data_IF_540682010929
#
_entry.id   IF_540682010929
#
_cell.length_a   1.000
_cell.length_b   1.000
_cell.length_c   1.000
_cell.angle_alpha   90.00
_cell.angle_beta   90.00
_cell.angle_gamma   90.00
#
_symmetry.space_group_name_H-M   'P 1'
#
loop_
_entity.id
_entity.type
_entity.pdbx_description
1 polymer ?
2 polymer ?
3 polymer ?
4 non-polymer ?
5 non-polymer ?
6 water ?
#
loop_
_entity_poly.entity_id
_entity_poly.type
_entity_poly.pdbx_seq_one_letter_code
_entity_poly.pdbx_strand_id
2 'polydeoxyribonucleotide' '(DC)(DG)(DC)(DT)(DA)(DG)(DT)(DC)(DG)(DA)(DC)(DA)(DT)' ?
3 'polydeoxyribonucleotide' '(DC)(DG)(DA)(DC)(DT)(DA)(DG)(DC)(DG)' ?
#
# COMPACT_ATOMS: atom_id res chain seq x y z
N UNK A 2 -5.51 -5.36 1.22
CA UNK A 2 -5.49 -5.68 2.63
C UNK A 2 -5.78 -7.15 2.88
N UNK A 3 -4.73 -7.96 2.91
CA UNK A 3 -4.87 -9.38 3.16
C UNK A 3 -5.39 -9.62 4.58
N UNK A 4 -6.71 -10.05 4.66
CA UNK A 4 -7.40 -10.20 5.94
C UNK A 4 -6.71 -11.19 6.87
N UNK A 5 -5.98 -10.66 7.86
CA UNK A 5 -5.36 -11.48 8.88
C UNK A 5 -4.11 -12.21 8.42
N UNK A 6 -3.31 -11.55 7.60
CA UNK A 6 -2.07 -12.15 7.11
C UNK A 6 -0.99 -12.14 8.19
N UNK A 7 -0.96 -11.08 8.98
CA UNK A 7 0.06 -10.92 10.01
C UNK A 7 -0.03 -12.01 11.06
N UNK A 8 -1.26 -12.33 11.48
CA UNK A 8 -1.47 -13.37 12.47
C UNK A 8 -1.15 -14.75 11.89
N UNK A 9 -1.27 -14.88 10.57
CA UNK A 9 -1.06 -16.15 9.91
C UNK A 9 0.43 -16.51 9.81
N UNK A 10 1.26 -15.50 9.55
CA UNK A 10 2.70 -15.71 9.44
C UNK A 10 3.43 -15.08 10.62
N UNK A 11 2.80 -15.10 11.79
CA UNK A 11 3.36 -14.51 13.00
C UNK A 11 4.70 -15.13 13.38
N UNK A 12 4.93 -16.36 12.93
CA UNK A 12 6.16 -17.09 13.27
C UNK A 12 7.35 -16.57 12.48
N UNK A 13 7.09 -15.66 11.55
CA UNK A 13 8.15 -15.06 10.74
C UNK A 13 8.40 -13.61 11.16
N UNK A 14 7.76 -13.21 12.25
CA UNK A 14 7.92 -11.84 12.76
C UNK A 14 9.05 -11.76 13.77
N UNK A 15 9.51 -10.55 14.05
CA UNK A 15 10.61 -10.32 14.98
C UNK A 15 10.61 -8.89 15.51
N UNK A 16 10.40 -8.74 16.83
CA UNK A 16 10.46 -7.43 17.48
C UNK A 16 11.85 -6.80 17.37
N UNK A 17 11.96 -5.68 16.67
CA UNK A 17 13.24 -5.02 16.47
C UNK A 17 13.18 -3.54 16.79
N UNK A 18 14.25 -2.82 16.44
CA UNK A 18 14.31 -1.38 16.57
C UNK A 18 14.89 -0.79 15.29
N UNK A 19 14.53 0.46 14.99
CA UNK A 19 14.98 1.11 13.75
C UNK A 19 16.50 1.31 13.73
N UNK A 20 17.10 1.31 14.92
CA UNK A 20 18.55 1.44 15.05
C UNK A 20 19.29 0.37 14.26
N UNK A 21 18.61 -0.77 14.07
CA UNK A 21 19.14 -1.87 13.28
C UNK A 21 19.53 -1.44 11.86
N UNK A 22 18.79 -0.48 11.31
CA UNK A 22 19.01 -0.04 9.93
C UNK A 22 19.82 1.26 9.87
N UNK A 23 20.76 1.43 10.80
CA UNK A 23 21.58 2.63 10.82
C UNK A 23 22.53 2.69 9.63
N UNK A 24 22.60 3.84 8.98
CA UNK A 24 23.48 4.04 7.84
C UNK A 24 22.89 3.48 6.55
N UNK A 25 21.63 3.06 6.62
CA UNK A 25 20.94 2.52 5.46
C UNK A 25 19.72 3.37 5.10
N UNK A 26 19.03 2.99 4.05
CA UNK A 26 17.90 3.76 3.55
C UNK A 26 16.59 2.98 3.70
N UNK A 27 15.56 3.64 4.20
CA UNK A 27 14.24 3.03 4.32
C UNK A 27 13.17 3.92 3.69
N UNK A 28 12.11 3.30 3.17
CA UNK A 28 11.01 4.04 2.57
C UNK A 28 9.74 3.88 3.40
N UNK A 29 8.92 4.92 3.45
CA UNK A 29 7.76 4.94 4.33
C UNK A 29 6.44 5.11 3.59
N UNK A 30 5.48 4.25 3.92
CA UNK A 30 4.10 4.44 3.50
C UNK A 30 3.49 5.56 4.33
N UNK A 31 3.67 6.80 3.86
CA UNK A 31 3.36 7.98 4.65
C UNK A 31 1.86 8.16 4.96
N UNK A 32 1.03 7.42 4.24
CA UNK A 32 -0.41 7.49 4.45
C UNK A 32 -0.79 7.04 5.86
N UNK A 33 0.04 6.19 6.45
CA UNK A 33 -0.25 5.65 7.77
C UNK A 33 -0.11 6.75 8.81
N UNK A 34 1.05 7.42 8.79
CA UNK A 34 1.33 8.52 9.69
C UNK A 34 0.37 9.67 9.43
N UNK A 35 0.03 9.87 8.16
CA UNK A 35 -0.92 10.90 7.77
C UNK A 35 -2.30 10.65 8.36
N UNK A 36 -2.72 9.39 8.32
CA UNK A 36 -4.03 9.00 8.82
C UNK A 36 -4.08 9.11 10.34
N UNK A 37 -3.09 8.51 11.01
CA UNK A 37 -3.00 8.56 12.46
C UNK A 37 -2.92 10.00 12.97
N UNK A 38 -2.22 10.85 12.21
CA UNK A 38 -2.13 12.25 12.55
C UNK A 38 -3.44 12.97 12.29
N UNK A 39 -4.19 12.49 11.30
CA UNK A 39 -5.47 13.08 10.95
C UNK A 39 -6.54 12.72 11.98
N UNK A 40 -6.33 11.62 12.68
CA UNK A 40 -7.24 11.21 13.74
C UNK A 40 -7.24 12.22 14.89
N UNK A 41 -6.06 12.76 15.19
CA UNK A 41 -5.90 13.71 16.28
C UNK A 41 -6.72 14.99 16.08
N UNK A 42 -6.89 15.38 14.82
CA UNK A 42 -7.65 16.58 14.49
C UNK A 42 -8.75 16.27 13.48
N UNK A 43 -9.73 15.46 13.91
CA UNK A 43 -10.80 15.02 13.03
C UNK A 43 -11.87 16.08 12.84
N UNK A 44 -12.14 16.85 13.91
CA UNK A 44 -13.20 17.84 13.89
C UNK A 44 -12.91 19.00 12.93
N UNK A 45 -11.66 19.47 12.94
CA UNK A 45 -11.27 20.59 12.09
C UNK A 45 -11.23 20.18 10.62
N UNK A 46 -10.96 18.90 10.37
CA UNK A 46 -10.95 18.37 9.01
C UNK A 46 -12.38 18.15 8.52
N UNK A 47 -13.25 17.73 9.43
CA UNK A 47 -14.65 17.47 9.10
C UNK A 47 -15.42 18.77 8.90
N UNK A 48 -14.99 19.82 9.59
CA UNK A 48 -15.65 21.13 9.48
C UNK A 48 -14.98 22.01 8.43
N UNK A 49 -13.82 21.59 7.96
CA UNK A 49 -13.07 22.35 6.96
C UNK A 49 -12.20 23.42 7.59
N UNK A 50 -12.12 23.42 8.92
CA UNK A 50 -11.31 24.39 9.64
C UNK A 50 -9.83 24.13 9.42
N UNK A 51 -9.02 25.21 9.41
CA UNK A 51 -7.58 25.09 9.20
C UNK A 51 -6.88 24.31 10.32
N UNK A 52 -6.00 23.39 9.95
CA UNK A 52 -5.25 22.60 10.92
C UNK A 52 -3.93 22.12 10.33
N UNK A 53 -2.97 21.83 11.20
CA UNK A 53 -1.62 21.44 10.77
C UNK A 53 -0.94 20.52 11.79
N UNK A 54 -1.73 19.70 12.48
CA UNK A 54 -1.19 18.82 13.52
C UNK A 54 -0.63 17.54 12.94
N UNK A 55 -1.28 16.99 11.91
CA UNK A 55 -0.82 15.76 11.28
C UNK A 55 0.57 15.92 10.68
N UNK A 56 0.88 17.14 10.24
CA UNK A 56 2.20 17.45 9.70
C UNK A 56 3.27 17.22 10.77
N UNK A 57 3.07 17.80 11.94
CA UNK A 57 3.98 17.62 13.06
C UNK A 57 4.02 16.17 13.51
N UNK A 58 2.87 15.50 13.40
CA UNK A 58 2.78 14.09 13.76
C UNK A 58 3.70 13.25 12.87
N UNK A 59 3.71 13.56 11.57
CA UNK A 59 4.60 12.88 10.64
C UNK A 59 6.05 13.27 10.92
N UNK A 60 6.27 14.55 11.20
CA UNK A 60 7.61 15.07 11.44
C UNK A 60 8.23 14.51 12.72
N UNK A 61 7.41 13.99 13.63
CA UNK A 61 7.95 13.32 14.81
C UNK A 61 8.68 12.05 14.38
N UNK A 62 7.98 11.20 13.63
CA UNK A 62 8.55 9.97 13.10
C UNK A 62 9.75 10.27 12.19
N UNK A 63 9.60 11.27 11.33
CA UNK A 63 10.68 11.67 10.43
C UNK A 63 11.93 12.08 11.20
N UNK A 64 11.76 12.98 12.17
CA UNK A 64 12.87 13.42 13.00
C UNK A 64 13.47 12.30 13.82
N UNK A 65 12.66 11.30 14.15
CA UNK A 65 13.16 10.12 14.86
C UNK A 65 14.09 9.31 13.95
N UNK A 66 13.60 9.00 12.75
CA UNK A 66 14.40 8.30 11.75
C UNK A 66 15.70 9.04 11.48
N UNK A 67 15.62 10.37 11.41
CA UNK A 67 16.81 11.18 11.19
C UNK A 67 17.75 11.13 12.39
N UNK A 68 17.18 11.03 13.59
CA UNK A 68 17.96 11.01 14.82
C UNK A 68 18.70 9.68 14.99
N UNK A 69 18.11 8.61 14.46
CA UNK A 69 18.74 7.30 14.55
C UNK A 69 19.64 7.01 13.34
N UNK A 70 19.92 8.04 12.55
CA UNK A 70 20.84 7.93 11.43
C UNK A 70 20.28 7.15 10.26
N UNK A 71 18.97 7.21 10.08
CA UNK A 71 18.31 6.51 8.97
C UNK A 71 17.95 7.51 7.87
N UNK A 72 17.97 7.06 6.62
CA UNK A 72 17.55 7.90 5.50
C UNK A 72 16.15 7.52 5.04
N UNK A 73 15.16 8.35 5.38
CA UNK A 73 13.76 8.10 5.04
C UNK A 73 13.38 8.64 3.66
N UNK A 74 12.55 7.90 2.94
CA UNK A 74 12.00 8.36 1.67
C UNK A 74 10.48 8.27 1.71
N UNK A 75 9.84 9.40 1.95
CA UNK A 75 8.38 9.42 2.09
C UNK A 75 7.68 9.18 0.75
N UNK A 76 6.86 8.14 0.71
CA UNK A 76 6.13 7.79 -0.50
C UNK A 76 4.63 8.02 -0.30
N UNK A 77 4.00 8.69 -1.26
CA UNK A 77 2.59 9.04 -1.15
C UNK A 77 1.76 8.40 -2.25
N UNK A 78 0.45 8.30 -2.01
CA UNK A 78 -0.47 7.74 -2.99
C UNK A 78 -0.74 8.73 -4.11
N UNK A 79 -0.93 8.21 -5.33
CA UNK A 79 -1.20 9.04 -6.47
C UNK A 79 -2.61 8.83 -7.01
N UNK A 80 -2.70 8.45 -8.28
CA UNK A 80 -3.99 8.23 -8.92
C UNK A 80 -4.68 6.98 -8.40
N UNK A 81 -5.99 6.93 -8.54
CA UNK A 81 -6.76 5.78 -8.10
C UNK A 81 -6.75 4.67 -9.15
N UNK A 82 -6.36 3.47 -8.72
CA UNK A 82 -6.29 2.32 -9.62
C UNK A 82 -7.69 1.80 -9.92
N UNK A 83 -8.00 1.63 -11.22
CA UNK A 83 -9.30 1.15 -11.67
C UNK A 83 -9.70 -0.19 -11.06
N UNK A 84 -8.71 -1.04 -10.78
CA UNK A 84 -8.96 -2.35 -10.18
C UNK A 84 -9.60 -2.23 -8.81
N UNK A 85 -9.23 -1.18 -8.07
CA UNK A 85 -9.81 -0.93 -6.76
C UNK A 85 -10.61 0.37 -6.77
N UNK A 86 -11.59 0.44 -7.66
CA UNK A 86 -12.42 1.64 -7.77
C UNK A 86 -13.78 1.42 -7.10
N UNK A 87 -14.19 0.16 -7.01
CA UNK A 87 -15.44 -0.18 -6.34
C UNK A 87 -15.32 0.10 -4.85
N UNK A 88 -14.22 -0.38 -4.26
CA UNK A 88 -13.93 -0.14 -2.85
C UNK A 88 -13.70 1.35 -2.62
N UNK A 89 -13.06 2.00 -3.58
CA UNK A 89 -12.79 3.43 -3.51
C UNK A 89 -14.08 4.24 -3.42
N UNK A 90 -15.03 3.94 -4.31
CA UNK A 90 -16.31 4.64 -4.30
C UNK A 90 -17.14 4.25 -3.08
N UNK A 91 -16.94 3.02 -2.60
CA UNK A 91 -17.60 2.55 -1.39
C UNK A 91 -17.20 3.42 -0.20
N UNK A 92 -15.89 3.54 0.02
CA UNK A 92 -15.36 4.38 1.08
C UNK A 92 -15.73 5.83 0.85
N UNK A 93 -15.80 6.22 -0.42
CA UNK A 93 -16.17 7.58 -0.79
C UNK A 93 -17.60 7.92 -0.34
N UNK A 94 -18.50 6.95 -0.47
CA UNK A 94 -19.88 7.12 -0.02
C UNK A 94 -19.96 7.05 1.50
N UNK A 95 -19.22 6.12 2.08
CA UNK A 95 -19.25 5.91 3.53
C UNK A 95 -18.72 7.09 4.32
N UNK A 96 -17.70 7.76 3.79
CA UNK A 96 -17.09 8.89 4.50
C UNK A 96 -18.02 10.11 4.49
N UNK A 97 -18.75 10.30 3.40
CA UNK A 97 -19.70 11.40 3.30
C UNK A 97 -20.95 11.11 4.13
N UNK A 98 -21.37 9.86 4.11
CA UNK A 98 -22.49 9.42 4.93
C UNK A 98 -22.19 9.65 6.41
N UNK A 99 -21.01 9.21 6.83
CA UNK A 99 -20.57 9.43 8.20
C UNK A 99 -20.34 10.91 8.51
N UNK A 100 -20.03 11.68 7.48
CA UNK A 100 -19.88 13.12 7.62
C UNK A 100 -21.21 13.77 7.98
N UNK A 101 -22.23 13.49 7.16
CA UNK A 101 -23.56 14.03 7.41
C UNK A 101 -24.15 13.51 8.72
N UNK A 102 -23.90 12.23 9.01
CA UNK A 102 -24.35 11.64 10.27
C UNK A 102 -23.68 12.32 11.45
N UNK A 103 -22.42 12.72 11.27
CA UNK A 103 -21.70 13.45 12.30
C UNK A 103 -22.27 14.83 12.49
N UNK A 104 -22.60 15.48 11.38
CA UNK A 104 -23.20 16.81 11.43
C UNK A 104 -24.58 16.77 12.07
N UNK A 105 -25.25 15.64 11.96
CA UNK A 105 -26.57 15.46 12.57
C UNK A 105 -26.46 15.13 14.05
N UNK A 106 -25.44 14.34 14.41
CA UNK A 106 -25.20 13.99 15.80
C UNK A 106 -24.59 15.16 16.55
N UNK A 107 -24.11 16.16 15.81
CA UNK A 107 -23.58 17.38 16.41
C UNK A 107 -24.72 18.21 16.99
N UNK A 108 -25.92 18.00 16.48
CA UNK A 108 -27.09 18.75 16.91
C UNK A 108 -27.85 18.07 18.05
N UNK A 109 -27.57 16.79 18.26
CA UNK A 109 -28.27 16.02 19.29
C UNK A 109 -27.58 16.13 20.65
N UNK A 110 -26.45 16.82 20.69
CA UNK A 110 -25.73 17.03 21.94
C UNK A 110 -24.68 15.98 22.20
N UNK A 111 -24.84 14.81 21.60
CA UNK A 111 -23.87 13.72 21.76
C UNK A 111 -22.58 14.04 21.03
N UNK A 112 -21.71 14.79 21.68
CA UNK A 112 -20.45 15.22 21.07
C UNK A 112 -19.50 14.04 20.87
N UNK A 113 -19.47 13.12 21.84
CA UNK A 113 -18.59 11.96 21.77
C UNK A 113 -18.90 11.08 20.56
N UNK A 114 -20.18 10.85 20.31
CA UNK A 114 -20.61 10.07 19.17
C UNK A 114 -20.32 10.80 17.86
N UNK A 115 -20.44 12.13 17.91
CA UNK A 115 -20.17 12.96 16.75
C UNK A 115 -18.70 12.90 16.36
N UNK A 116 -17.82 12.87 17.36
CA UNK A 116 -16.39 12.75 17.14
C UNK A 116 -16.04 11.33 16.69
N UNK A 117 -16.76 10.36 17.24
CA UNK A 117 -16.57 8.96 16.87
C UNK A 117 -16.94 8.74 15.41
N UNK A 118 -17.92 9.51 14.93
CA UNK A 118 -18.34 9.44 13.54
C UNK A 118 -17.42 10.27 12.65
N UNK A 119 -16.87 11.34 13.21
CA UNK A 119 -15.93 12.19 12.49
C UNK A 119 -14.58 11.49 12.32
N UNK A 120 -14.34 10.48 13.14
CA UNK A 120 -13.11 9.70 13.06
C UNK A 120 -13.19 8.70 11.90
N UNK A 121 -14.38 8.16 11.67
CA UNK A 121 -14.59 7.17 10.61
C UNK A 121 -15.03 7.84 9.30
N UNK A 122 -14.67 9.11 9.14
CA UNK A 122 -15.00 9.84 7.93
C UNK A 122 -13.81 10.66 7.46
N UNK A 123 -12.63 10.33 7.98
CA UNK A 123 -11.41 11.04 7.64
C UNK A 123 -11.01 10.83 6.18
N UNK A 124 -10.88 11.93 5.45
CA UNK A 124 -10.45 11.87 4.06
C UNK A 124 -9.10 12.55 3.86
N UNK A 125 -8.10 11.76 3.49
CA UNK A 125 -6.75 12.27 3.29
C UNK A 125 -6.59 12.85 1.89
N UNK A 126 -6.67 14.17 1.77
CA UNK A 126 -6.54 14.84 0.48
C UNK A 126 -5.07 14.95 0.07
N UNK A 127 -4.83 15.29 -1.19
CA UNK A 127 -3.48 15.43 -1.70
C UNK A 127 -2.87 16.77 -1.30
N UNK A 128 -3.71 17.68 -0.80
CA UNK A 128 -3.24 18.96 -0.30
C UNK A 128 -2.50 18.77 1.02
N UNK A 129 -3.08 17.97 1.90
CA UNK A 129 -2.45 17.61 3.17
C UNK A 129 -1.14 16.89 2.91
N UNK A 130 -1.20 15.91 2.01
CA UNK A 130 -0.02 15.15 1.61
C UNK A 130 1.06 16.07 1.07
N UNK A 131 0.65 17.10 0.33
CA UNK A 131 1.58 18.07 -0.22
C UNK A 131 2.21 18.91 0.89
N UNK A 132 1.40 19.26 1.89
CA UNK A 132 1.91 19.96 3.05
C UNK A 132 3.00 19.14 3.73
N UNK A 133 2.73 17.85 3.89
CA UNK A 133 3.71 16.94 4.46
C UNK A 133 4.96 16.86 3.58
N UNK A 134 4.77 16.91 2.27
CA UNK A 134 5.88 16.87 1.32
C UNK A 134 6.80 18.07 1.49
N UNK A 135 6.23 19.27 1.48
CA UNK A 135 7.02 20.48 1.65
C UNK A 135 7.69 20.52 3.01
N UNK A 136 6.93 20.17 4.06
CA UNK A 136 7.46 20.16 5.42
C UNK A 136 8.64 19.19 5.56
N UNK A 137 8.55 18.06 4.88
CA UNK A 137 9.61 17.06 4.93
C UNK A 137 10.82 17.52 4.12
N UNK A 138 10.57 18.15 2.99
CA UNK A 138 11.64 18.67 2.14
C UNK A 138 12.35 19.84 2.83
N UNK A 139 11.68 20.44 3.79
CA UNK A 139 12.30 21.49 4.60
C UNK A 139 13.46 20.92 5.42
N UNK A 140 13.35 19.64 5.76
CA UNK A 140 14.40 18.96 6.53
C UNK A 140 15.33 18.16 5.61
N UNK A 141 15.18 18.36 4.31
CA UNK A 141 16.03 17.70 3.33
C UNK A 141 15.67 16.24 3.11
N UNK A 142 14.43 15.88 3.42
CA UNK A 142 13.96 14.51 3.21
C UNK A 142 13.36 14.34 1.82
N UNK A 143 13.88 13.37 1.07
CA UNK A 143 13.39 13.12 -0.28
C UNK A 143 11.98 12.53 -0.26
N UNK A 144 11.15 13.01 -1.19
CA UNK A 144 9.78 12.52 -1.31
C UNK A 144 9.52 11.97 -2.71
N UNK A 145 8.47 11.16 -2.82
CA UNK A 145 8.13 10.53 -4.09
C UNK A 145 6.65 10.14 -4.13
N UNK A 146 5.89 10.79 -5.01
CA UNK A 146 4.49 10.44 -5.18
C UNK A 146 4.34 9.36 -6.23
N UNK A 147 3.80 8.22 -5.82
CA UNK A 147 3.58 7.10 -6.73
C UNK A 147 2.58 7.47 -7.81
N UNK A 148 2.76 6.92 -9.02
CA UNK A 148 1.80 7.15 -10.12
C UNK A 148 0.42 6.63 -9.73
N UNK A 149 0.38 5.58 -8.91
CA UNK A 149 -0.88 5.04 -8.41
C UNK A 149 -0.74 4.66 -6.93
N UNK A 150 -0.83 3.37 -6.64
CA UNK A 150 -0.69 2.89 -5.26
C UNK A 150 0.74 3.05 -4.75
N UNK A 151 0.86 3.47 -3.50
CA UNK A 151 2.17 3.59 -2.86
C UNK A 151 2.74 2.22 -2.56
N UNK A 152 1.86 1.22 -2.47
CA UNK A 152 2.27 -0.16 -2.22
C UNK A 152 3.25 -0.64 -3.27
N UNK A 153 2.86 -0.53 -4.54
CA UNK A 153 3.69 -0.95 -5.65
C UNK A 153 5.00 -0.17 -5.72
N UNK A 154 4.92 1.12 -5.42
CA UNK A 154 6.09 1.99 -5.44
C UNK A 154 7.12 1.54 -4.40
N UNK A 155 6.66 1.38 -3.16
CA UNK A 155 7.50 0.88 -2.08
C UNK A 155 8.09 -0.48 -2.42
N UNK A 156 7.25 -1.33 -3.01
CA UNK A 156 7.69 -2.66 -3.44
C UNK A 156 8.86 -2.55 -4.41
N UNK A 157 8.72 -1.68 -5.40
CA UNK A 157 9.79 -1.46 -6.37
C UNK A 157 11.05 -0.94 -5.69
N UNK A 158 10.89 0.04 -4.81
CA UNK A 158 12.03 0.64 -4.11
C UNK A 158 12.79 -0.40 -3.31
N UNK A 159 12.06 -1.35 -2.72
CA UNK A 159 12.67 -2.40 -1.91
C UNK A 159 13.32 -3.49 -2.76
N UNK A 160 12.68 -3.82 -3.88
CA UNK A 160 13.18 -4.90 -4.73
C UNK A 160 14.30 -4.44 -5.65
N UNK A 161 14.37 -3.14 -5.93
CA UNK A 161 15.41 -2.59 -6.80
C UNK A 161 16.71 -2.36 -6.02
N UNK A 162 16.59 -2.20 -4.71
CA UNK A 162 17.75 -2.04 -3.85
C UNK A 162 18.00 -0.60 -3.42
N UNK A 163 17.03 0.27 -3.67
CA UNK A 163 17.14 1.66 -3.26
C UNK A 163 16.97 1.77 -1.74
N UNK A 164 16.02 1.01 -1.20
CA UNK A 164 15.83 0.95 0.25
C UNK A 164 15.99 -0.49 0.73
N UNK A 165 16.22 -0.65 2.03
CA UNK A 165 16.46 -1.97 2.60
C UNK A 165 15.27 -2.46 3.42
N UNK A 166 14.37 -1.55 3.76
CA UNK A 166 13.17 -1.90 4.52
C UNK A 166 12.01 -0.97 4.19
N UNK A 167 10.81 -1.42 4.48
CA UNK A 167 9.60 -0.62 4.23
C UNK A 167 8.79 -0.43 5.50
N UNK A 168 8.59 0.82 5.89
CA UNK A 168 7.78 1.14 7.06
C UNK A 168 6.32 1.36 6.66
N UNK A 169 5.44 0.52 7.18
CA UNK A 169 4.03 0.60 6.85
C UNK A 169 3.18 -0.09 7.92
N UNK A 170 1.87 -0.11 7.69
CA UNK A 170 0.95 -0.84 8.55
C UNK A 170 0.11 -1.80 7.72
N UNK A 171 0.32 -1.75 6.40
CA UNK A 171 -0.43 -2.55 5.45
C UNK A 171 0.35 -3.80 5.06
N UNK A 172 -0.29 -4.96 5.19
CA UNK A 172 0.36 -6.24 4.92
C UNK A 172 0.35 -6.58 3.43
N UNK A 173 -0.21 -5.67 2.62
CA UNK A 173 -0.22 -5.85 1.18
C UNK A 173 1.20 -5.88 0.61
N UNK A 174 2.09 -5.14 1.25
CA UNK A 174 3.48 -5.03 0.81
C UNK A 174 4.17 -6.40 0.75
N UNK A 175 3.73 -7.32 1.61
CA UNK A 175 4.29 -8.67 1.62
C UNK A 175 3.91 -9.43 0.36
N UNK A 176 2.69 -9.20 -0.13
CA UNK A 176 2.21 -9.87 -1.33
C UNK A 176 2.83 -9.28 -2.60
N UNK A 177 3.29 -8.04 -2.51
CA UNK A 177 3.95 -7.38 -3.63
C UNK A 177 5.38 -7.88 -3.80
N UNK A 178 5.94 -8.42 -2.74
CA UNK A 178 7.27 -9.01 -2.80
C UNK A 178 8.35 -8.22 -2.09
N UNK A 179 7.99 -7.57 -0.99
CA UNK A 179 8.95 -6.81 -0.19
C UNK A 179 9.82 -7.76 0.63
N UNK A 180 11.13 -7.49 0.65
CA UNK A 180 12.07 -8.32 1.39
C UNK A 180 11.89 -8.15 2.90
N UNK A 181 11.92 -6.89 3.36
CA UNK A 181 11.77 -6.59 4.77
C UNK A 181 10.70 -5.53 4.99
N UNK A 182 9.75 -5.83 5.87
CA UNK A 182 8.66 -4.91 6.17
C UNK A 182 8.58 -4.64 7.67
N UNK A 183 8.66 -3.36 8.04
CA UNK A 183 8.52 -2.96 9.44
C UNK A 183 7.09 -2.54 9.75
N UNK A 184 6.49 -3.21 10.72
CA UNK A 184 5.10 -2.94 11.10
C UNK A 184 5.01 -2.53 12.57
N UNK A 185 3.87 -1.96 12.95
CA UNK A 185 3.58 -1.60 14.34
C UNK A 185 4.64 -0.69 14.96
N UNK A 186 5.27 0.15 14.16
CA UNK A 186 6.33 1.02 14.66
C UNK A 186 5.75 2.24 15.37
N UNK A 187 6.16 2.44 16.62
CA UNK A 187 5.71 3.60 17.38
C UNK A 187 6.61 4.81 17.10
N UNK A 188 6.39 5.89 17.85
CA UNK A 188 7.13 7.12 17.63
C UNK A 188 8.51 7.10 18.29
N UNK A 189 8.94 5.94 18.75
CA UNK A 189 10.24 5.79 19.40
C UNK A 189 11.16 4.86 18.61
N UNK A 190 10.57 4.04 17.74
CA UNK A 190 11.36 3.16 16.90
C UNK A 190 11.13 1.69 17.20
N UNK A 191 10.11 1.39 17.98
CA UNK A 191 9.79 0.00 18.32
C UNK A 191 8.71 -0.58 17.41
N UNK A 192 9.08 -1.58 16.62
CA UNK A 192 8.15 -2.21 15.71
C UNK A 192 8.48 -3.65 15.41
N UNK A 193 7.61 -4.31 14.64
CA UNK A 193 7.84 -5.69 14.22
C UNK A 193 8.51 -5.73 12.86
N UNK A 194 9.14 -6.87 12.55
CA UNK A 194 9.83 -7.03 11.28
C UNK A 194 9.49 -8.38 10.65
N UNK A 195 8.86 -8.35 9.49
CA UNK A 195 8.56 -9.57 8.76
C UNK A 195 9.47 -9.70 7.55
N UNK A 196 10.45 -10.59 7.66
CA UNK A 196 11.39 -10.84 6.56
C UNK A 196 10.87 -11.97 5.68
N UNK A 197 10.99 -11.78 4.37
CA UNK A 197 10.54 -12.77 3.40
C UNK A 197 11.28 -14.08 3.57
N UNK A 198 12.60 -14.00 3.73
CA UNK A 198 13.45 -15.19 3.88
C UNK A 198 13.05 -16.02 5.10
N UNK A 199 12.45 -15.37 6.09
CA UNK A 199 12.04 -16.06 7.31
C UNK A 199 10.62 -16.62 7.23
N UNK A 200 9.98 -16.45 6.07
CA UNK A 200 8.63 -16.99 5.87
C UNK A 200 8.62 -18.51 5.99
N UNK A 201 9.81 -19.11 5.85
CA UNK A 201 9.96 -20.54 5.99
C UNK A 201 9.83 -21.03 7.42
N UNK A 202 9.83 -20.10 8.37
CA UNK A 202 9.65 -20.45 9.77
C UNK A 202 8.19 -20.76 10.08
N UNK A 203 7.31 -20.46 9.13
CA UNK A 203 5.89 -20.71 9.29
C UNK A 203 5.52 -22.11 8.79
N UNK A 204 5.40 -23.05 9.72
CA UNK A 204 5.04 -24.43 9.40
C UNK A 204 3.67 -24.49 8.73
N UNK A 205 2.79 -23.55 9.11
CA UNK A 205 1.42 -23.53 8.60
C UNK A 205 1.38 -23.23 7.10
N UNK A 206 2.48 -22.66 6.58
CA UNK A 206 2.59 -22.39 5.16
C UNK A 206 2.94 -23.66 4.38
N UNK A 207 4.01 -24.33 4.78
CA UNK A 207 4.47 -25.52 4.09
C UNK A 207 5.44 -25.16 2.99
N UNK A 208 5.10 -25.53 1.75
CA UNK A 208 5.95 -25.20 0.61
C UNK A 208 5.45 -23.93 -0.08
N UNK A 209 4.69 -23.12 0.65
CA UNK A 209 4.15 -21.88 0.13
C UNK A 209 4.91 -20.69 0.71
N UNK A 210 6.22 -20.67 0.48
CA UNK A 210 7.06 -19.57 0.95
C UNK A 210 7.70 -18.84 -0.23
N UNK A 211 7.51 -19.39 -1.42
CA UNK A 211 7.98 -18.74 -2.64
C UNK A 211 7.09 -17.54 -2.95
N UNK A 212 7.64 -16.54 -3.63
CA UNK A 212 6.93 -15.30 -3.89
C UNK A 212 5.67 -15.52 -4.74
N UNK A 213 5.77 -16.38 -5.74
CA UNK A 213 4.65 -16.66 -6.64
C UNK A 213 3.50 -17.33 -5.90
N UNK A 214 3.79 -18.41 -5.19
CA UNK A 214 2.77 -19.14 -4.44
C UNK A 214 2.19 -18.28 -3.32
N UNK A 215 3.03 -17.47 -2.70
CA UNK A 215 2.58 -16.56 -1.66
C UNK A 215 1.59 -15.55 -2.24
N UNK A 216 1.91 -15.05 -3.44
CA UNK A 216 1.03 -14.13 -4.15
C UNK A 216 -0.31 -14.77 -4.46
N UNK A 217 -0.25 -15.97 -5.03
CA UNK A 217 -1.45 -16.73 -5.36
C UNK A 217 -2.33 -16.93 -4.13
N UNK A 218 -1.69 -17.28 -3.01
CA UNK A 218 -2.40 -17.48 -1.76
C UNK A 218 -3.08 -16.20 -1.29
N UNK A 219 -2.33 -15.10 -1.31
CA UNK A 219 -2.86 -13.81 -0.88
C UNK A 219 -4.04 -13.38 -1.73
N UNK A 220 -3.97 -13.64 -3.03
CA UNK A 220 -5.08 -13.30 -3.92
C UNK A 220 -6.30 -14.19 -3.65
N UNK A 221 -6.05 -15.49 -3.50
CA UNK A 221 -7.14 -16.45 -3.25
C UNK A 221 -7.83 -16.19 -1.92
N UNK A 222 -7.10 -15.63 -0.97
CA UNK A 222 -7.67 -15.31 0.34
C UNK A 222 -8.63 -14.12 0.26
N UNK A 223 -8.43 -13.27 -0.75
CA UNK A 223 -9.26 -12.09 -0.92
C UNK A 223 -8.48 -10.82 -0.71
N UNK A 224 -8.16 -10.13 -1.80
CA UNK A 224 -7.42 -8.87 -1.73
C UNK A 224 -8.32 -7.68 -2.06
N UNK A 225 -7.71 -6.51 -2.25
CA UNK A 225 -8.44 -5.30 -2.57
C UNK A 225 -8.82 -5.25 -4.05
N UNK A 226 -8.33 -6.23 -4.81
CA UNK A 226 -8.56 -6.27 -6.25
C UNK A 226 -9.66 -7.27 -6.60
N UNK A 227 -9.63 -8.42 -5.93
CA UNK A 227 -10.60 -9.47 -6.20
C UNK A 227 -11.13 -10.08 -4.90
N UNK A 228 -12.44 -10.00 -4.70
CA UNK A 228 -13.08 -10.58 -3.54
C UNK A 228 -12.98 -12.10 -3.58
N UNK A 229 -12.73 -12.71 -2.44
CA UNK A 229 -12.57 -14.16 -2.36
C UNK A 229 -13.91 -14.87 -2.49
N UNK A 230 -13.86 -16.15 -2.86
CA UNK A 230 -15.07 -16.96 -2.94
C UNK A 230 -15.65 -17.19 -1.55
N UNK A 231 -16.96 -17.36 -1.48
CA UNK A 231 -17.64 -17.56 -0.20
C UNK A 231 -17.21 -18.86 0.47
N UNK A 232 -16.22 -18.76 1.36
CA UNK A 232 -15.75 -19.92 2.09
C UNK A 232 -14.25 -20.13 2.03
N UNK A 233 -13.58 -19.36 1.18
CA UNK A 233 -12.14 -19.51 0.98
C UNK A 233 -11.35 -18.39 1.66
N UNK A 234 -10.47 -18.79 2.58
CA UNK A 234 -9.62 -17.84 3.28
C UNK A 234 -8.14 -18.15 3.06
N UNK A 235 -7.31 -17.74 4.02
CA UNK A 235 -5.87 -17.96 3.93
C UNK A 235 -5.50 -19.43 4.04
N UNK A 236 -6.06 -20.11 5.04
CA UNK A 236 -5.70 -21.49 5.32
C UNK A 236 -6.10 -22.45 4.19
N UNK A 237 -7.31 -22.28 3.67
CA UNK A 237 -7.80 -23.15 2.60
C UNK A 237 -7.05 -22.91 1.30
N UNK A 238 -6.69 -21.66 1.04
CA UNK A 238 -5.91 -21.31 -0.15
C UNK A 238 -4.50 -21.90 -0.04
N UNK A 239 -3.91 -21.76 1.13
CA UNK A 239 -2.61 -22.34 1.43
C UNK A 239 -2.64 -23.85 1.25
N UNK A 240 -3.76 -24.46 1.64
CA UNK A 240 -3.96 -25.89 1.48
C UNK A 240 -4.06 -26.27 0.00
N UNK A 241 -4.74 -25.42 -0.76
CA UNK A 241 -4.85 -25.59 -2.21
C UNK A 241 -3.47 -25.59 -2.86
N UNK A 242 -2.66 -24.58 -2.55
CA UNK A 242 -1.34 -24.47 -3.14
C UNK A 242 -0.35 -25.47 -2.57
N UNK A 243 -0.70 -26.06 -1.43
CA UNK A 243 0.14 -27.08 -0.80
C UNK A 243 -0.08 -28.43 -1.48
N UNK A 244 -1.35 -28.78 -1.66
CA UNK A 244 -1.71 -30.07 -2.24
C UNK A 244 -1.55 -30.09 -3.76
N UNK A 245 -1.38 -28.91 -4.35
CA UNK A 245 -1.21 -28.81 -5.80
C UNK A 245 0.25 -28.80 -6.20
N UNK A 246 0.57 -29.52 -7.26
CA UNK A 246 1.93 -29.54 -7.79
C UNK A 246 1.98 -28.82 -9.14
N UNK A 247 0.81 -28.65 -9.74
CA UNK A 247 0.68 -28.00 -11.03
C UNK A 247 1.05 -26.52 -10.97
N UNK A 248 2.09 -26.13 -11.71
CA UNK A 248 2.55 -24.73 -11.75
C UNK A 248 1.52 -23.80 -12.38
N UNK A 249 0.76 -24.31 -13.34
CA UNK A 249 -0.30 -23.53 -13.98
C UNK A 249 -1.46 -23.35 -13.02
N UNK A 250 -1.66 -22.11 -12.57
CA UNK A 250 -2.63 -21.81 -11.52
C UNK A 250 -4.08 -21.97 -11.99
N UNK A 251 -4.31 -21.79 -13.28
CA UNK A 251 -5.66 -21.83 -13.84
C UNK A 251 -6.36 -23.16 -13.59
N UNK A 252 -5.69 -24.25 -13.97
CA UNK A 252 -6.23 -25.58 -13.78
C UNK A 252 -6.44 -25.90 -12.30
N UNK A 253 -5.55 -25.37 -11.47
CA UNK A 253 -5.64 -25.55 -10.03
C UNK A 253 -6.90 -24.91 -9.48
N UNK A 254 -7.15 -23.67 -9.89
CA UNK A 254 -8.36 -22.95 -9.48
C UNK A 254 -9.60 -23.65 -10.02
N UNK A 255 -9.50 -24.19 -11.24
CA UNK A 255 -10.60 -24.93 -11.83
C UNK A 255 -10.88 -26.23 -11.06
N UNK A 256 -9.85 -26.75 -10.40
CA UNK A 256 -10.01 -27.96 -9.60
C UNK A 256 -9.88 -27.67 -8.10
N UNK A 257 -10.21 -26.44 -7.72
CA UNK A 257 -10.15 -26.03 -6.31
C UNK A 257 -11.08 -26.89 -5.46
N UNK A 258 -12.13 -27.43 -6.08
CA UNK A 258 -13.04 -28.33 -5.41
C UNK A 258 -12.42 -29.71 -5.28
N UNK A 259 -11.56 -30.06 -6.23
CA UNK A 259 -10.87 -31.34 -6.23
C UNK A 259 -9.76 -31.35 -5.19
N UNK A 260 -9.18 -30.18 -4.92
CA UNK A 260 -8.09 -30.10 -3.95
C UNK A 260 -8.59 -29.97 -2.52
N UNK A 261 -9.76 -29.34 -2.34
CA UNK A 261 -10.29 -29.11 -1.00
C UNK A 261 -11.46 -30.04 -0.65
N UNK A 262 -11.86 -30.86 -1.61
CA UNK A 262 -13.01 -31.76 -1.46
C UNK A 262 -14.28 -31.00 -1.04
N UNK A 263 -14.54 -29.89 -1.70
CA UNK A 263 -15.77 -29.14 -1.47
C UNK A 263 -16.46 -28.83 -2.79
N UNK A 264 -17.78 -28.93 -2.82
CA UNK A 264 -18.55 -28.64 -4.02
C UNK A 264 -18.47 -27.16 -4.39
N UNK A 265 -17.31 -26.75 -4.90
CA UNK A 265 -17.06 -25.35 -5.24
C UNK A 265 -17.33 -25.07 -6.72
N UNK A 266 -18.19 -24.10 -6.98
CA UNK A 266 -18.48 -23.67 -8.35
C UNK A 266 -17.69 -22.39 -8.65
N UNK A 267 -16.84 -22.46 -9.67
CA UNK A 267 -15.99 -21.33 -10.03
C UNK A 267 -16.41 -20.69 -11.35
N UNK A 268 -17.01 -19.49 -11.28
CA UNK A 268 -17.41 -18.74 -12.47
C UNK A 268 -16.20 -18.26 -13.28
N UNK A 269 -16.43 -17.92 -14.55
CA UNK A 269 -15.37 -17.38 -15.41
C UNK A 269 -14.95 -16.02 -14.88
N UNK A 270 -15.90 -15.31 -14.27
CA UNK A 270 -15.66 -13.98 -13.73
C UNK A 270 -14.53 -13.99 -12.71
N UNK A 271 -14.46 -15.06 -11.92
CA UNK A 271 -13.44 -15.18 -10.89
C UNK A 271 -12.10 -15.59 -11.49
N UNK A 272 -12.13 -16.27 -12.63
CA UNK A 272 -10.90 -16.64 -13.32
C UNK A 272 -10.25 -15.42 -13.95
N UNK A 273 -11.03 -14.72 -14.77
CA UNK A 273 -10.58 -13.48 -15.38
C UNK A 273 -10.19 -12.47 -14.30
N UNK A 274 -10.96 -12.44 -13.22
CA UNK A 274 -10.67 -11.56 -12.10
C UNK A 274 -9.39 -11.95 -11.41
N UNK A 275 -9.08 -13.24 -11.41
CA UNK A 275 -7.87 -13.74 -10.79
C UNK A 275 -6.65 -13.35 -11.61
N UNK A 276 -6.72 -13.59 -12.92
CA UNK A 276 -5.65 -13.18 -13.81
C UNK A 276 -5.43 -11.68 -13.71
N UNK A 277 -6.54 -10.94 -13.60
CA UNK A 277 -6.54 -9.50 -13.47
C UNK A 277 -5.80 -9.07 -12.20
N UNK A 278 -6.15 -9.70 -11.08
CA UNK A 278 -5.54 -9.37 -9.79
C UNK A 278 -4.06 -9.71 -9.78
N UNK A 279 -3.70 -10.83 -10.40
CA UNK A 279 -2.31 -11.27 -10.48
C UNK A 279 -1.49 -10.29 -11.31
N UNK A 280 -2.04 -9.88 -12.46
CA UNK A 280 -1.39 -8.90 -13.31
C UNK A 280 -1.29 -7.53 -12.64
N UNK A 281 -2.22 -7.26 -11.73
CA UNK A 281 -2.20 -6.01 -10.98
C UNK A 281 -1.09 -6.06 -9.91
N UNK A 282 -0.95 -7.22 -9.27
CA UNK A 282 0.08 -7.41 -8.26
C UNK A 282 1.49 -7.47 -8.87
N UNK A 283 1.56 -7.90 -10.12
CA UNK A 283 2.85 -8.08 -10.78
C UNK A 283 3.30 -6.86 -11.58
N UNK A 284 2.42 -6.38 -12.46
CA UNK A 284 2.83 -5.38 -13.45
C UNK A 284 2.17 -4.02 -13.26
N UNK A 285 1.96 -3.61 -12.02
CA UNK A 285 1.41 -2.28 -11.77
C UNK A 285 2.49 -1.22 -12.03
N UNK A 286 2.09 -0.11 -12.63
CA UNK A 286 3.02 0.95 -13.00
C UNK A 286 3.65 1.63 -11.78
N UNK A 287 4.96 1.80 -11.82
CA UNK A 287 5.68 2.55 -10.81
C UNK A 287 6.61 3.56 -11.48
N UNK A 288 7.32 4.34 -10.68
CA UNK A 288 8.19 5.38 -11.23
C UNK A 288 9.63 5.22 -10.75
N UNK A 289 10.53 4.98 -11.71
CA UNK A 289 11.95 4.86 -11.42
C UNK A 289 12.53 6.23 -11.08
N UNK A 290 13.02 6.40 -9.84
CA UNK A 290 13.57 7.68 -9.40
C UNK A 290 14.86 8.07 -10.15
N UNK A 291 15.70 7.07 -10.43
CA UNK A 291 16.99 7.33 -11.04
C UNK A 291 16.88 7.61 -12.54
N UNK A 292 16.16 6.75 -13.25
CA UNK A 292 16.04 6.86 -14.70
C UNK A 292 14.89 7.78 -15.12
N UNK A 293 14.01 8.09 -14.17
CA UNK A 293 12.87 8.97 -14.42
C UNK A 293 12.00 8.48 -15.57
N UNK A 294 11.29 7.37 -15.35
CA UNK A 294 10.44 6.77 -16.37
C UNK A 294 9.41 5.84 -15.74
N UNK A 295 8.20 5.84 -16.29
CA UNK A 295 7.16 4.92 -15.84
C UNK A 295 7.45 3.49 -16.27
N UNK A 296 7.58 2.61 -15.27
CA UNK A 296 7.86 1.21 -15.53
C UNK A 296 6.91 0.31 -14.74
N UNK A 297 6.69 -0.92 -15.22
CA UNK A 297 5.93 -1.88 -14.41
C UNK A 297 6.72 -2.30 -13.17
N UNK A 298 6.03 -2.86 -12.18
CA UNK A 298 6.68 -3.30 -10.94
C UNK A 298 7.73 -4.37 -11.23
N UNK A 299 7.39 -5.28 -12.14
CA UNK A 299 8.34 -6.29 -12.59
C UNK A 299 8.44 -6.28 -14.12
N UNK A 300 9.51 -6.86 -14.65
CA UNK A 300 9.69 -6.95 -16.09
C UNK A 300 8.59 -7.79 -16.73
N UNK A 301 8.08 -7.32 -17.86
CA UNK A 301 7.01 -8.02 -18.56
C UNK A 301 7.45 -9.41 -19.02
N UNK A 302 6.78 -10.44 -18.53
CA UNK A 302 7.07 -11.80 -18.96
C UNK A 302 6.53 -12.05 -20.36
N UNK A 303 6.94 -13.18 -20.96
CA UNK A 303 6.57 -13.50 -22.32
C UNK A 303 5.11 -13.91 -22.44
N UNK A 304 4.54 -14.38 -21.34
CA UNK A 304 3.18 -14.89 -21.33
C UNK A 304 2.14 -13.79 -21.18
N UNK A 305 2.59 -12.56 -20.93
CA UNK A 305 1.69 -11.44 -20.72
C UNK A 305 1.73 -10.47 -21.88
N UNK A 306 0.66 -9.70 -22.06
CA UNK A 306 0.59 -8.70 -23.11
C UNK A 306 0.22 -7.34 -22.53
N UNK A 307 1.17 -6.39 -22.53
CA UNK A 307 1.06 -5.07 -21.91
C UNK A 307 -0.17 -4.26 -22.38
N UNK A 308 -0.64 -4.52 -23.60
CA UNK A 308 -1.76 -3.77 -24.15
C UNK A 308 -3.07 -4.05 -23.42
N UNK A 309 -3.11 -5.18 -22.72
CA UNK A 309 -4.33 -5.58 -22.01
C UNK A 309 -4.19 -5.38 -20.51
N UNK A 310 -3.40 -4.39 -20.11
CA UNK A 310 -3.18 -4.12 -18.69
C UNK A 310 -3.50 -2.68 -18.33
N UNK A 311 -4.64 -2.19 -18.83
CA UNK A 311 -5.08 -0.83 -18.55
C UNK A 311 -5.48 -0.69 -17.08
N UNK A 312 -6.03 -1.75 -16.51
CA UNK A 312 -6.45 -1.76 -15.12
C UNK A 312 -5.25 -1.68 -14.19
N UNK A 313 -4.09 -2.09 -14.68
CA UNK A 313 -2.86 -2.05 -13.90
C UNK A 313 -2.25 -0.65 -13.92
N UNK A 314 -2.86 0.25 -14.68
CA UNK A 314 -2.39 1.62 -14.79
C UNK A 314 -2.13 2.03 -16.21
N UNK A 315 -2.51 3.26 -16.55
CA UNK A 315 -2.30 3.79 -17.89
C UNK A 315 -0.99 4.57 -17.97
N UNK A 316 -0.32 4.49 -19.11
CA UNK A 316 0.93 5.20 -19.32
C UNK A 316 0.71 6.67 -19.70
N UNK A 317 1.58 7.53 -19.20
CA UNK A 317 1.62 8.93 -19.63
C UNK A 317 3.06 9.30 -19.97
N UNK A 318 3.27 10.51 -20.48
CA UNK A 318 4.61 10.97 -20.82
C UNK A 318 5.45 11.09 -19.56
N UNK A 319 6.72 10.68 -19.66
CA UNK A 319 7.60 10.60 -18.49
C UNK A 319 7.84 11.95 -17.81
N UNK A 320 7.68 13.03 -18.56
CA UNK A 320 7.83 14.36 -17.99
C UNK A 320 6.68 14.65 -17.02
N UNK A 321 5.47 14.30 -17.44
CA UNK A 321 4.28 14.45 -16.61
C UNK A 321 4.37 13.55 -15.39
N UNK A 322 4.89 12.34 -15.60
CA UNK A 322 5.08 11.39 -14.52
C UNK A 322 6.09 11.93 -13.50
N UNK A 323 7.11 12.63 -14.01
CA UNK A 323 8.11 13.26 -13.15
C UNK A 323 7.48 14.39 -12.34
N UNK A 324 6.65 15.19 -13.00
CA UNK A 324 5.99 16.32 -12.36
C UNK A 324 4.97 15.87 -11.31
N UNK A 325 4.42 14.67 -11.51
CA UNK A 325 3.50 14.09 -10.54
C UNK A 325 4.28 13.51 -9.37
N UNK A 326 5.36 12.80 -9.68
CA UNK A 326 6.19 12.16 -8.67
C UNK A 326 6.81 13.17 -7.71
N UNK A 327 7.20 14.32 -8.23
CA UNK A 327 7.79 15.36 -7.40
C UNK A 327 6.73 16.06 -6.56
N UNK A 328 5.47 15.97 -6.98
CA UNK A 328 4.37 16.57 -6.25
C UNK A 328 4.03 17.96 -6.74
N UNK A 329 4.69 18.39 -7.82
CA UNK A 329 4.44 19.69 -8.41
C UNK A 329 3.10 19.75 -9.12
N UNK A 330 2.68 18.62 -9.67
CA UNK A 330 1.43 18.54 -10.40
C UNK A 330 0.35 17.85 -9.58
N UNK A 331 -0.85 18.42 -9.60
CA UNK A 331 -1.99 17.87 -8.87
C UNK A 331 -2.37 16.51 -9.45
N UNK A 332 -2.86 15.62 -8.60
CA UNK A 332 -3.26 14.29 -9.02
C UNK A 332 -4.58 14.32 -9.77
N UNK A 333 -5.49 15.19 -9.35
CA UNK A 333 -6.83 15.26 -9.91
C UNK A 333 -6.96 16.28 -11.03
N UNK A 334 -6.69 17.54 -10.72
CA UNK A 334 -6.86 18.63 -11.68
C UNK A 334 -5.73 18.67 -12.70
N UNK A 335 -4.64 17.94 -12.42
CA UNK A 335 -3.48 17.87 -13.30
C UNK A 335 -2.83 19.24 -13.53
N UNK A 336 -3.13 20.18 -12.64
CA UNK A 336 -2.57 21.53 -12.76
C UNK A 336 -1.34 21.69 -11.88
N UNK A 337 -0.45 22.60 -12.26
CA UNK A 337 0.79 22.83 -11.53
C UNK A 337 0.56 23.61 -10.25
N UNK A 338 0.77 22.96 -9.11
CA UNK A 338 0.59 23.61 -7.82
C UNK A 338 1.92 24.12 -7.29
N UNK A 339 2.98 23.33 -7.50
CA UNK A 339 4.31 23.70 -7.03
C UNK A 339 5.31 23.69 -8.19
N UNK A 340 6.58 23.94 -7.89
CA UNK A 340 7.61 24.00 -8.91
C UNK A 340 8.97 23.53 -8.40
N UNK A 341 8.97 22.44 -7.64
CA UNK A 341 10.20 21.89 -7.07
C UNK A 341 11.08 21.29 -8.17
N UNK A 342 12.39 21.38 -7.98
CA UNK A 342 13.34 20.84 -8.95
C UNK A 342 14.57 20.27 -8.26
N UNK A 343 14.75 18.94 -8.34
CA UNK A 343 15.90 18.27 -7.71
C UNK A 343 17.20 18.52 -8.47
N UNK A 344 17.12 19.09 -9.66
CA UNK A 344 18.29 19.40 -10.46
C UNK A 344 18.98 20.66 -9.97
N UNK A 345 18.28 21.44 -9.14
CA UNK A 345 18.83 22.67 -8.59
C UNK A 345 19.22 22.48 -7.12
N UNK A 346 20.41 21.92 -6.92
CA UNK A 346 20.91 21.67 -5.58
C UNK A 346 22.44 21.57 -5.57
N UNK A 355 18.29 11.39 -3.92
CA UNK A 355 17.41 10.31 -4.40
C UNK A 355 17.49 10.17 -5.91
N UNK A 356 17.11 11.23 -6.62
CA UNK A 356 17.11 11.22 -8.08
C UNK A 356 18.52 11.39 -8.63
N UNK A 357 19.10 12.57 -8.40
CA UNK A 357 20.45 12.90 -8.85
C UNK A 357 20.63 12.68 -10.35
X LIG D 1 -1.75 1.64 0.14
X LIG E 1 -2.74 -1.86 0.18
X LIG F 1 -5.16 -3.28 1.70
X LIG G 1 -11.22 -15.03 2.47
#
# INVERSE_FOLDING_TARGET
MGIQGLLQFIKEASEPIHVRKYKGQVVAVDTYCWLHKGAIACAEKLAKGEPTDRYVGFCMKFVNMLLSHGIKPILVFDGCTLPSKKEVERSRRERRQANLLKGKQLLREGKVSEARECFTRSINITHAMAHKVIKAARSQGVDCLVAPYEADAQLAYLNKAGIVQAIITEDSDLLAFGCKKVILKMDQFGNGLEIDQARLGMCRQLGDVFTEEKFRYMCILSGCDYLSSLRGIGLAKACKVLRLANNPDIVKVIKKIGHYLKMNITVPEDYINGFIRANNTFLYQLVFDPIKRKLIPLNAYEDDVDPETLSYAGQYVDDSIALQIALGNKDINTFEQIDDYNPDTAMPAHSRENLYFQ
MN MN
MN MN
MN MN
NA NA
#
